data_IF_941205499160
#
_entry.id   IF_941205499160
#
_cell.length_a   1.000
_cell.length_b   1.000
_cell.length_c   1.000
_cell.angle_alpha   90.00
_cell.angle_beta   90.00
_cell.angle_gamma   90.00
#
_symmetry.space_group_name_H-M   'P 1'
#
loop_
_entity.id
_entity.type
_entity.pdbx_description
1 polymer ?
#
# COMPACT_ATOMS: atom_id res chain seq x y z
N UNK A 1 -26.93 -60.20 4.19
CA UNK A 1 -26.71 -59.22 2.92
C UNK A 1 -27.14 -57.97 3.19
N UNK A 2 -26.48 -57.09 2.48
CA UNK A 2 -26.82 -55.46 1.89
C UNK A 2 -27.03 -54.55 3.06
N UNK A 3 -26.94 -53.73 3.22
CA UNK A 3 -25.52 -52.32 2.35
C UNK A 3 -25.61 -50.84 3.22
N UNK A 4 -24.97 -50.62 4.15
CA UNK A 4 -24.33 -49.32 3.25
C UNK A 4 -25.06 -47.99 2.94
N UNK A 5 -24.82 -47.24 3.89
CA UNK A 5 -24.52 -45.26 3.42
C UNK A 5 -25.09 -44.66 4.72
N UNK A 6 -23.67 -44.68 5.48
CA UNK A 6 -22.84 -43.32 5.24
C UNK A 6 -23.77 -42.11 4.97
N UNK A 7 -24.21 -41.01 5.84
CA UNK A 7 -24.08 -39.93 5.59
C UNK A 7 -23.68 -39.15 6.61
N UNK A 8 -22.39 -38.11 5.47
CA UNK A 8 -21.50 -37.70 5.94
C UNK A 8 -21.96 -36.48 6.05
N UNK A 9 -22.53 -35.63 6.43
CA UNK A 9 -23.09 -33.87 6.84
C UNK A 9 -21.51 -33.03 6.54
N UNK A 10 -21.53 -32.75 5.56
CA UNK A 10 -20.62 -31.80 4.76
C UNK A 10 -21.04 -30.29 5.32
N UNK A 11 -20.73 -30.13 6.08
CA UNK A 11 -20.48 -28.56 7.04
C UNK A 11 -19.82 -27.71 5.83
N UNK A 12 -20.57 -27.51 4.56
CA UNK A 12 -20.06 -26.22 3.83
C UNK A 12 -19.43 -24.99 4.49
N UNK A 13 -17.65 -25.49 4.97
CA UNK A 13 -17.20 -23.82 5.27
C UNK A 13 -17.15 -23.23 3.73
N UNK A 14 -17.67 -21.95 3.95
CA UNK A 14 -17.81 -21.08 3.06
C UNK A 14 -16.52 -20.02 3.51
N UNK A 15 -15.18 -20.43 3.07
CA UNK A 15 -14.38 -20.24 2.65
C UNK A 15 -14.22 -18.81 2.07
N UNK A 16 -14.40 -17.31 2.98
CA UNK A 16 -14.19 -16.31 2.61
C UNK A 16 -12.51 -15.80 2.49
N UNK A 17 -12.38 -16.28 1.92
CA UNK A 17 -10.44 -15.80 1.39
C UNK A 17 -10.55 -14.56 1.68
N UNK A 18 -10.22 -13.63 2.81
CA UNK A 18 -9.30 -12.58 3.37
C UNK A 18 -8.53 -12.47 2.39
N UNK A 19 -8.14 -12.10 1.64
CA UNK A 19 -6.93 -11.49 1.05
C UNK A 19 -6.19 -10.29 1.90
N UNK A 20 -5.69 -10.53 3.27
CA UNK A 20 -5.66 -9.86 4.32
C UNK A 20 -3.87 -9.19 3.17
N UNK A 21 -3.79 -8.01 2.53
CA UNK A 21 -2.88 -7.23 2.45
C UNK A 21 -2.13 -6.80 3.49
N UNK A 22 -0.87 -7.50 3.81
CA UNK A 22 0.18 -7.18 5.04
C UNK A 22 0.17 -5.44 4.86
N UNK A 23 -0.22 -4.36 5.48
CA UNK A 23 -0.02 -3.15 5.64
C UNK A 23 1.29 -3.24 6.13
N UNK A 24 2.51 -2.45 5.78
CA UNK A 24 3.62 -1.99 5.91
C UNK A 24 3.96 -0.32 6.36
N UNK A 25 4.46 -0.37 7.78
CA UNK A 25 4.61 1.06 8.25
C UNK A 25 5.73 1.47 8.81
N UNK A 26 6.84 2.26 8.58
CA UNK A 26 7.92 2.15 8.45
C UNK A 26 8.32 4.08 8.34
N UNK A 27 9.57 4.64 9.18
CA UNK A 27 9.93 5.52 9.03
C UNK A 27 10.85 5.87 8.28
N UNK A 28 10.96 6.65 7.31
CA UNK A 28 11.98 7.02 6.19
C UNK A 28 12.15 8.23 5.68
N UNK A 29 13.37 8.66 5.14
CA UNK A 29 13.49 10.19 4.82
C UNK A 29 12.95 10.27 3.39
N UNK A 30 12.42 11.74 3.26
CA UNK A 30 11.73 11.55 1.64
C UNK A 30 12.99 12.09 0.70
N UNK A 31 13.48 11.05 -0.45
CA UNK A 31 14.51 11.77 -1.04
C UNK A 31 13.88 12.40 -2.10
N UNK A 32 12.91 11.78 -2.95
CA UNK A 32 12.28 12.71 -3.94
C UNK A 32 11.00 12.57 -4.25
N UNK A 33 10.18 13.93 -4.56
CA UNK A 33 8.41 14.06 -5.35
C UNK A 33 8.58 14.37 -6.54
N UNK A 34 7.15 13.41 -7.29
CA UNK A 34 7.15 13.54 -8.10
C UNK A 34 5.66 14.06 -8.37
N UNK A 35 5.43 14.87 -8.97
CA UNK A 35 3.99 15.25 -9.09
C UNK A 35 3.60 15.16 -9.68
N UNK A 36 1.92 14.70 -10.34
CA UNK A 36 1.39 14.67 -11.61
C UNK A 36 2.29 13.34 -12.59
N UNK A 37 2.76 12.29 -11.63
CA UNK A 37 3.04 11.05 -12.00
C UNK A 37 1.79 10.14 -12.35
N UNK A 38 1.88 9.50 -13.81
CA UNK A 38 0.98 8.32 -13.45
C UNK A 38 -0.28 9.00 -13.85
N UNK A 39 -0.87 9.18 -15.14
CA UNK A 39 -2.26 9.92 -15.12
C UNK A 39 -2.52 10.97 -14.05
N UNK A 40 -3.74 11.48 -14.17
CA UNK A 40 -4.40 12.73 -13.90
C UNK A 40 -3.81 12.89 -12.99
N UNK A 41 -3.76 12.30 -12.06
CA UNK A 41 -3.16 12.91 -10.17
C UNK A 41 -2.59 12.06 -9.14
N UNK A 42 -1.33 11.36 -9.89
CA UNK A 42 -0.85 10.79 -9.01
C UNK A 42 0.74 11.64 -8.47
N UNK A 43 0.63 11.37 -7.74
CA UNK A 43 2.41 11.63 -6.83
C UNK A 43 3.21 10.21 -6.58
N UNK A 44 4.32 10.40 -7.26
CA UNK A 44 5.21 9.33 -6.64
C UNK A 44 6.33 9.88 -5.33
N UNK A 45 6.60 8.76 -4.72
CA UNK A 45 7.63 9.06 -3.57
C UNK A 45 8.79 8.10 -3.40
N UNK A 46 9.64 8.46 -3.46
CA UNK A 46 11.20 8.00 -3.05
C UNK A 46 11.75 8.36 -1.88
N UNK A 47 11.54 7.14 -0.45
CA UNK A 47 11.57 7.27 0.21
C UNK A 47 13.29 6.08 0.68
N UNK A 48 13.94 6.72 1.83
CA UNK A 48 15.31 6.32 1.76
C UNK A 48 14.98 4.88 2.42
N UNK A 49 16.39 4.40 1.62
CA UNK A 49 16.37 2.96 2.02
C UNK A 49 15.08 1.83 2.28
N UNK A 50 14.31 2.67 1.57
CA UNK A 50 12.57 1.76 1.32
C UNK A 50 12.92 0.90 0.02
N UNK A 51 12.19 -0.43 0.36
CA UNK A 51 12.54 -0.97 -1.14
C UNK A 51 11.08 -2.14 -0.57
N UNK A 52 9.94 -1.43 -1.91
CA UNK A 52 8.53 -1.70 -1.70
C UNK A 52 7.82 -3.56 -2.22
N UNK A 53 8.76 -4.49 -2.06
CA UNK A 53 8.78 -5.59 -2.34
C UNK A 53 7.45 -6.09 -2.53
N UNK A 54 6.95 -6.67 -3.41
CA UNK A 54 5.74 -7.01 -4.10
C UNK A 54 4.96 -6.31 -4.60
N UNK A 55 5.33 -5.26 -5.38
CA UNK A 55 5.08 -4.60 -6.55
C UNK A 55 6.12 -4.65 -7.32
N UNK A 56 5.85 -4.27 -8.87
CA UNK A 56 6.93 -4.54 -10.20
C UNK A 56 7.97 -3.25 -10.25
N UNK A 57 7.24 -1.62 -9.80
CA UNK A 57 8.51 -0.75 -8.98
C UNK A 57 8.25 -0.60 -7.70
N UNK A 58 9.52 -1.28 -7.05
CA UNK A 58 9.58 -1.09 -5.41
C UNK A 58 10.40 -0.08 -5.38
N UNK A 59 10.75 1.05 -5.94
CA UNK A 59 11.89 1.94 -5.35
C UNK A 59 10.93 3.36 -5.36
N UNK A 60 9.87 3.24 -5.49
CA UNK A 60 8.95 4.18 -5.46
C UNK A 60 7.60 3.92 -4.50
N UNK A 61 7.16 4.46 -3.90
CA UNK A 61 5.23 4.47 -3.71
C UNK A 61 5.04 5.62 -4.55
N UNK A 62 3.42 4.99 -4.66
CA UNK A 62 2.04 6.17 -5.67
C UNK A 62 1.57 6.46 -4.08
N UNK A 63 1.36 7.91 -4.40
CA UNK A 63 0.25 8.62 -3.26
C UNK A 63 -1.18 8.65 -4.34
N UNK A 64 -1.82 7.81 -4.58
CA UNK A 64 -3.13 8.01 -6.12
C UNK A 64 -4.03 8.99 -5.47
N UNK A 65 -4.87 9.32 -6.49
CA UNK A 65 -6.00 10.37 -5.96
C UNK A 65 -7.13 9.85 -5.60
N UNK A 66 -7.33 8.07 -5.19
CA UNK A 66 -8.14 7.98 -5.04
C UNK A 66 -8.17 7.90 -2.88
N UNK A 67 -6.73 7.99 -2.92
CA UNK A 67 -6.39 8.36 -1.58
C UNK A 67 -7.23 9.64 -0.68
N UNK A 68 -8.55 9.07 0.35
CA UNK A 68 -9.22 10.42 0.95
C UNK A 68 -8.35 11.30 0.97
N UNK A 69 -6.72 11.25 1.57
CA UNK A 69 -6.20 12.18 2.28
C UNK A 69 -4.77 12.87 1.27
N UNK A 70 -5.30 12.60 -0.01
CA UNK A 70 -4.37 12.55 -1.08
C UNK A 70 -4.08 14.68 -1.55
N UNK A 71 -4.68 15.02 -1.08
CA UNK A 71 -4.96 16.80 -1.19
C UNK A 71 -4.32 17.34 0.00
N UNK A 72 -3.65 16.78 1.02
CA UNK A 72 -2.81 17.34 2.01
C UNK A 72 -1.21 15.95 2.08
N UNK A 73 -1.11 14.65 1.41
CA UNK A 73 -0.38 14.08 1.74
C UNK A 73 0.90 14.33 1.14
N UNK A 74 0.77 14.92 -0.47
CA UNK A 74 1.91 15.68 -0.87
C UNK A 74 2.65 17.00 -0.10
N UNK A 75 1.74 17.78 0.15
CA UNK A 75 2.74 19.16 0.79
C UNK A 75 2.68 18.81 2.20
N UNK A 76 2.42 17.61 3.07
CA UNK A 76 3.31 17.03 3.97
C UNK A 76 4.64 16.38 3.88
N UNK A 77 4.25 15.63 2.73
CA UNK A 77 6.08 14.71 2.50
C UNK A 77 6.78 16.00 1.54
N UNK A 78 6.16 16.85 1.15
CA UNK A 78 7.31 17.98 0.43
C UNK A 78 7.69 18.85 1.86
N UNK A 79 7.14 18.99 2.81
CA UNK A 79 7.31 19.84 4.04
C UNK A 79 8.23 19.16 5.10
N UNK A 80 8.19 17.99 5.29
CA UNK A 80 8.83 16.80 5.90
C UNK A 80 10.54 16.95 5.32
N UNK A 81 10.48 16.60 3.44
CA UNK A 81 11.62 17.13 2.96
C UNK A 81 12.30 18.05 3.44
N UNK A 82 11.80 19.04 3.04
CA UNK A 82 12.46 20.59 3.34
C UNK A 82 12.82 20.78 4.82
N UNK A 83 12.21 20.18 5.39
CA UNK A 83 12.73 20.58 7.35
C UNK A 83 13.72 19.31 7.49
N UNK A 84 14.14 18.26 6.22
CA UNK A 84 14.71 16.96 6.53
C UNK A 84 14.46 15.97 7.56
N UNK A 85 12.98 16.15 8.03
CA UNK A 85 12.82 15.24 9.26
C UNK A 85 12.26 14.15 8.16
N UNK A 86 12.26 12.80 9.11
CA UNK A 86 11.93 10.98 8.72
C UNK A 86 9.80 11.28 8.73
N UNK A 87 9.80 10.70 8.02
CA UNK A 87 8.18 10.53 7.77
C UNK A 87 7.92 8.79 8.10
N UNK A 88 6.75 8.62 8.37
CA UNK A 88 6.31 7.33 8.79
C UNK A 88 5.10 6.91 7.53
N UNK A 89 5.59 6.31 6.89
CA UNK A 89 4.61 6.28 5.85
C UNK A 89 4.07 4.57 5.54
N UNK A 90 3.20 4.72 5.84
CA UNK A 90 2.38 3.16 6.04
C UNK A 90 1.84 2.86 4.25
N UNK A 91 1.53 1.94 3.62
CA UNK A 91 1.20 1.48 2.41
C UNK A 91 1.04 -0.39 2.61
N UNK A 92 0.22 -0.50 1.30
CA UNK A 92 -0.13 -1.68 1.50
C UNK A 92 -0.92 -1.66 -0.39
N UNK A 93 -0.14 -3.16 -0.70
CA UNK A 93 -0.60 -3.43 -2.40
C UNK A 93 -0.25 -2.74 -3.30
N UNK A 94 -0.29 -2.79 -4.15
CA UNK A 94 -0.35 -2.06 -5.11
C UNK A 94 -1.33 -1.25 -5.85
N UNK A 95 -1.38 -0.02 -6.79
CA UNK A 95 -1.98 0.61 -7.36
C UNK A 95 -1.23 1.11 -8.94
N UNK A 96 -1.16 0.29 -9.58
CA UNK A 96 -0.52 -0.06 -11.12
C UNK A 96 0.55 -0.70 -10.74
N UNK A 97 1.38 -0.54 -11.22
CA UNK A 97 2.95 -0.81 -10.98
C UNK A 97 3.55 -0.62 -8.99
N UNK A 98 2.95 0.42 -8.75
CA UNK A 98 3.68 1.17 -7.67
C UNK A 98 2.59 0.67 -6.31
N UNK A 99 3.64 0.52 -4.87
CA UNK A 99 3.41 0.41 -3.75
C UNK A 99 2.02 1.59 -3.13
N UNK A 100 0.81 1.49 -3.24
CA UNK A 100 -0.08 2.35 -2.44
C UNK A 100 0.11 2.84 -1.13
N UNK A 101 0.41 4.02 -1.06
CA UNK A 101 0.22 4.79 0.08
C UNK A 101 -0.80 5.03 0.32
N UNK A 102 -1.35 4.68 2.05
CA UNK A 102 -2.63 5.03 2.74
C UNK A 102 -2.40 6.20 3.15
N UNK A 103 -1.32 6.31 4.17
CA UNK A 103 -0.75 7.38 5.29
C UNK A 103 0.41 7.81 5.41
N UNK A 104 0.48 9.09 6.02
CA UNK A 104 1.81 9.85 6.31
C UNK A 104 1.74 10.08 7.53
N UNK A 105 2.83 10.01 8.31
CA UNK A 105 2.57 10.75 9.65
C UNK A 105 3.83 11.30 9.61
N UNK A 106 4.36 12.32 10.64
CA UNK A 106 5.35 13.27 11.34
C UNK A 106 5.86 13.20 12.43
#
# INVERSE_FOLDING_TARGET
MKGKLRGCLVAGALSFAFFAHAETSNWHQVEKLIIGSNGAHGTLVFLSGSNFNGCPVNQSALVDNTNPNYSSIPSVLLAARLADKPVRVTYSGCTGDYARVLEVQI
#
